data_IF_641301407594
#
_entry.id   IF_641301407594
#
_cell.length_a   1.000
_cell.length_b   1.000
_cell.length_c   1.000
_cell.angle_alpha   90.00
_cell.angle_beta   90.00
_cell.angle_gamma   90.00
#
_symmetry.space_group_name_H-M   'P 1'
#
loop_
_entity.id
_entity.type
_entity.pdbx_description
1 polymer ?
#
# COMPACT_ATOMS: atom_id res chain seq x y z
N UNK A 1 52.61 -34.85 15.31
CA UNK A 1 50.85 -34.97 15.64
C UNK A 1 50.76 -34.52 16.90
N UNK A 2 50.00 -32.94 16.18
CA UNK A 2 48.57 -32.71 15.95
C UNK A 2 48.62 -31.34 15.23
N UNK A 3 48.26 -31.85 14.07
CA UNK A 3 47.72 -29.81 13.30
C UNK A 3 45.78 -29.73 14.03
N UNK A 4 46.05 -28.53 14.30
CA UNK A 4 44.57 -28.21 14.29
C UNK A 4 44.43 -26.87 12.99
N UNK A 5 43.55 -27.10 11.84
CA UNK A 5 43.56 -26.06 11.26
C UNK A 5 42.59 -25.63 12.09
N UNK A 6 42.34 -24.00 12.38
CA UNK A 6 41.33 -23.19 13.24
C UNK A 6 40.29 -23.80 11.95
N UNK A 7 38.94 -23.76 12.20
CA UNK A 7 37.80 -23.64 11.48
C UNK A 7 37.25 -22.34 11.41
N UNK A 8 37.24 -21.90 10.08
CA UNK A 8 36.83 -20.70 9.81
C UNK A 8 35.56 -20.83 10.23
N UNK A 9 34.29 -19.47 11.21
CA UNK A 9 33.09 -19.46 11.24
C UNK A 9 32.22 -19.89 9.62
N UNK A 10 31.32 -20.21 9.56
CA UNK A 10 29.99 -20.35 8.93
C UNK A 10 29.54 -19.66 8.30
N UNK A 11 29.49 -18.77 7.02
CA UNK A 11 28.99 -17.96 6.32
C UNK A 11 27.10 -17.73 6.77
N UNK A 12 27.06 -16.77 6.49
CA UNK A 12 25.15 -16.67 7.14
C UNK A 12 24.83 -16.74 5.85
N UNK A 13 23.45 -17.93 6.44
CA UNK A 13 22.27 -18.43 5.45
C UNK A 13 22.31 -17.85 4.02
N UNK A 14 22.31 -17.95 2.96
CA UNK A 14 22.10 -17.41 1.70
C UNK A 14 20.42 -16.94 2.32
N UNK A 15 19.79 -15.90 1.49
CA UNK A 15 18.84 -15.64 0.72
C UNK A 15 17.75 -17.12 0.49
N UNK A 16 16.70 -17.36 1.56
CA UNK A 16 15.71 -17.68 1.55
C UNK A 16 15.34 -17.65 -0.18
N UNK A 17 15.22 -18.06 -1.01
CA UNK A 17 14.52 -17.74 -2.22
C UNK A 17 13.34 -18.06 -1.82
N UNK A 18 12.43 -17.25 -1.84
CA UNK A 18 10.88 -17.31 -1.74
C UNK A 18 10.06 -18.59 -2.45
N UNK A 19 9.33 -19.05 -1.80
CA UNK A 19 8.82 -20.49 -2.38
C UNK A 19 7.82 -19.79 -3.65
N UNK A 20 8.10 -19.84 -4.93
CA UNK A 20 6.82 -19.63 -5.55
C UNK A 20 5.09 -20.37 -5.93
N UNK A 21 5.37 -21.02 -4.69
CA UNK A 21 3.99 -21.79 -4.37
C UNK A 21 3.51 -21.12 -3.30
N UNK A 22 4.22 -20.15 -2.74
CA UNK A 22 3.67 -19.34 -1.47
C UNK A 22 2.06 -18.64 -1.94
N UNK A 23 1.22 -18.95 -0.59
CA UNK A 23 0.13 -17.92 -1.25
C UNK A 23 0.34 -16.17 -1.03
N UNK A 24 0.14 -15.49 -2.10
CA UNK A 24 0.64 -13.69 -1.89
C UNK A 24 0.13 -13.43 -0.75
N UNK A 25 1.07 -12.66 -0.01
CA UNK A 25 0.95 -11.68 1.18
C UNK A 25 0.55 -10.02 0.42
N UNK A 26 0.05 -9.52 1.35
CA UNK A 26 -0.54 -8.41 0.89
C UNK A 26 0.50 -7.31 1.09
N UNK A 27 1.88 -7.55 2.22
CA UNK A 27 2.83 -6.63 1.63
C UNK A 27 3.88 -7.22 0.33
N UNK A 28 3.81 -8.17 0.16
CA UNK A 28 4.07 -8.16 -1.34
C UNK A 28 3.55 -7.30 -2.25
N UNK A 29 2.42 -7.42 -2.18
CA UNK A 29 1.42 -6.60 -3.33
C UNK A 29 1.66 -5.16 -2.83
N UNK A 30 1.57 -4.85 -1.52
CA UNK A 30 2.21 -3.15 -1.17
C UNK A 30 3.69 -2.85 -1.56
N UNK A 31 4.55 -3.54 -1.35
CA UNK A 31 6.08 -3.52 -2.28
C UNK A 31 5.80 -2.93 -3.85
N UNK A 32 5.45 -4.23 -4.19
CA UNK A 32 5.17 -4.01 -6.36
C UNK A 32 4.74 -2.14 -5.97
N UNK A 33 3.25 -1.71 -5.84
CA UNK A 33 2.94 -0.82 -5.95
C UNK A 33 3.10 0.40 -5.29
N UNK A 34 4.17 0.35 -4.82
CA UNK A 34 4.69 1.32 -3.77
C UNK A 34 5.74 1.54 -5.00
N UNK A 35 6.77 0.72 -5.38
CA UNK A 35 7.95 0.76 -6.76
C UNK A 35 7.21 1.39 -7.62
N UNK A 36 5.96 0.75 -8.47
CA UNK A 36 5.26 1.38 -9.26
C UNK A 36 5.11 3.10 -9.36
N UNK A 37 4.74 3.70 -8.19
CA UNK A 37 4.30 4.92 -7.46
C UNK A 37 5.59 5.40 -7.53
N UNK A 38 6.48 5.25 -7.06
CA UNK A 38 7.65 5.71 -6.27
C UNK A 38 8.72 6.35 -8.19
N UNK A 39 8.79 5.34 -9.08
CA UNK A 39 9.31 5.52 -10.26
C UNK A 39 8.26 6.46 -11.08
N UNK A 40 6.89 6.75 -10.82
CA UNK A 40 6.22 7.92 -11.11
C UNK A 40 5.50 9.02 -10.22
N UNK A 41 6.62 9.32 -9.63
CA UNK A 41 6.61 10.77 -8.82
C UNK A 41 5.27 10.47 -7.58
N UNK A 42 4.80 9.03 -7.44
CA UNK A 42 3.64 8.98 -6.29
C UNK A 42 4.56 8.68 -5.52
N UNK A 43 4.23 9.30 -3.89
CA UNK A 43 4.83 8.68 -3.11
C UNK A 43 3.51 7.98 -1.83
N UNK A 44 3.96 7.18 -1.40
CA UNK A 44 2.60 6.48 -0.15
C UNK A 44 3.38 6.04 0.96
N UNK A 45 2.23 6.04 1.85
CA UNK A 45 1.98 5.71 3.16
C UNK A 45 1.26 4.47 3.17
N UNK A 46 1.75 2.92 3.94
CA UNK A 46 0.77 1.80 4.07
C UNK A 46 0.23 2.55 5.31
N UNK A 47 -1.20 1.82 5.27
CA UNK A 47 -1.79 1.45 7.05
C UNK A 47 -2.38 3.11 7.18
N UNK A 48 -2.89 3.71 6.52
CA UNK A 48 -2.95 5.47 6.47
C UNK A 48 -4.81 5.28 7.12
N UNK A 49 -4.53 5.69 8.52
CA UNK A 49 -6.21 6.39 8.95
C UNK A 49 -6.92 7.72 8.35
N UNK A 50 -7.89 7.17 8.34
CA UNK A 50 -8.84 8.25 7.88
C UNK A 50 -9.66 8.48 8.71
N UNK A 51 -10.47 9.76 8.47
CA UNK A 51 -11.34 10.76 8.98
C UNK A 51 -12.40 9.84 9.32
N UNK A 52 -12.90 9.12 8.85
CA UNK A 52 -14.12 8.10 9.05
C UNK A 52 -14.29 6.81 9.94
N UNK A 53 -12.57 6.74 10.17
CA UNK A 53 -12.40 5.42 11.50
C UNK A 53 -12.19 4.56 10.43
N UNK A 54 -12.08 4.77 9.01
CA UNK A 54 -11.28 3.64 8.30
C UNK A 54 -9.81 3.50 8.27
N UNK A 55 -8.89 2.42 7.55
CA UNK A 55 -7.66 2.82 7.30
C UNK A 55 -7.32 2.51 5.88
N UNK A 56 -6.80 2.83 4.99
CA UNK A 56 -6.44 2.85 3.67
C UNK A 56 -5.26 1.81 4.04
N UNK A 57 -5.26 1.13 2.88
CA UNK A 57 -3.84 -0.14 2.94
C UNK A 57 -3.06 0.93 2.43
N UNK A 58 -2.95 1.10 1.43
CA UNK A 58 -1.93 2.74 0.82
C UNK A 58 -2.49 4.13 0.57
N UNK A 59 -1.94 4.93 1.32
CA UNK A 59 -2.64 6.30 0.65
C UNK A 59 -1.07 6.85 0.50
N UNK A 60 -1.10 7.61 -0.94
CA UNK A 60 -0.49 8.65 -1.69
C UNK A 60 -0.47 10.27 -2.18
N UNK A 61 0.27 10.51 -2.36
CA UNK A 61 0.04 11.92 -3.38
C UNK A 61 0.98 12.00 -4.02
N UNK A 62 1.09 12.81 -5.53
CA UNK A 62 1.34 12.82 -6.44
C UNK A 62 2.22 14.78 -6.84
N UNK A 63 2.80 14.78 -7.49
CA UNK A 63 3.53 16.43 -7.55
C UNK A 63 2.58 17.26 -7.57
N UNK A 64 1.38 17.02 -7.92
CA UNK A 64 0.30 17.83 -7.98
C UNK A 64 -0.52 17.91 -6.60
N UNK A 65 -0.02 17.21 -5.97
CA UNK A 65 -1.10 17.07 -4.47
C UNK A 65 -2.23 16.32 -5.07
N UNK A 66 -2.46 15.35 -5.78
CA UNK A 66 -3.65 14.43 -5.82
C UNK A 66 -3.30 13.39 -5.12
N UNK A 67 -4.75 12.79 -4.40
CA UNK A 67 -4.66 11.90 -3.28
C UNK A 67 -4.46 10.25 -4.07
N UNK A 68 -4.15 9.78 -3.78
CA UNK A 68 -4.47 8.29 -4.15
C UNK A 68 -4.39 7.06 -3.23
N UNK A 69 -5.54 6.50 -3.13
CA UNK A 69 -5.99 5.46 -2.48
C UNK A 69 -5.82 4.14 -2.81
N UNK A 70 -5.28 2.97 -2.58
CA UNK A 70 -4.87 1.41 -2.83
C UNK A 70 -5.60 0.58 -1.73
N UNK A 71 -6.75 -0.22 -1.88
CA UNK A 71 -7.10 -1.30 -1.28
C UNK A 71 -6.61 -2.44 -1.58
N UNK A 72 -6.00 -3.36 -0.88
CA UNK A 72 -5.11 -4.38 -1.34
C UNK A 72 -6.26 -5.51 -0.86
N UNK A 73 -6.49 -6.51 -2.20
CA UNK A 73 -7.11 -7.96 -1.81
C UNK A 73 -6.25 -9.16 -2.42
N UNK A 74 -6.17 -10.20 -1.77
CA UNK A 74 -4.98 -10.90 -1.45
C UNK A 74 -6.03 -12.46 -1.82
N UNK A 75 -7.05 -12.16 -1.08
CA UNK A 75 -8.27 -13.78 -1.34
C UNK A 75 -9.54 -13.15 -2.07
N UNK A 76 -9.98 -13.79 -2.76
CA UNK A 76 -11.33 -13.37 -3.07
C UNK A 76 -12.50 -13.41 -1.95
N UNK A 77 -11.91 -14.11 -1.23
CA UNK A 77 -13.23 -13.71 0.07
C UNK A 77 -12.99 -12.31 0.64
N UNK A 78 -11.76 -11.97 0.90
CA UNK A 78 -11.39 -10.19 1.37
C UNK A 78 -12.31 -9.63 0.00
N UNK A 79 -11.89 -9.47 -1.34
CA UNK A 79 -12.44 -8.85 -2.09
C UNK A 79 -14.01 -8.89 -2.22
N UNK A 80 -14.78 -9.90 -2.12
CA UNK A 80 -16.00 -9.85 -1.62
C UNK A 80 -16.88 -9.34 -0.61
N UNK A 81 -15.82 -9.64 0.40
CA UNK A 81 -16.66 -9.33 1.58
C UNK A 81 -16.27 -6.93 1.98
N UNK A 82 -16.03 -6.86 0.70
CA UNK A 82 -15.56 -5.15 0.76
C UNK A 82 -17.17 -4.69 0.39
N UNK A 83 -18.20 -3.98 1.12
CA UNK A 83 -19.00 -3.66 1.04
C UNK A 83 -18.78 -2.34 1.04
N UNK A 84 -17.90 -1.82 2.05
CA UNK A 84 -17.66 -0.11 2.17
C UNK A 84 -16.56 0.59 1.85
N UNK A 85 -16.28 -0.03 0.65
CA UNK A 85 -15.02 0.27 -0.01
C UNK A 85 -15.74 2.31 -0.53
N UNK A 86 -16.85 2.47 -1.06
CA UNK A 86 -17.17 3.15 -1.49
C UNK A 86 -16.59 4.61 -0.47
N UNK A 87 -16.77 4.03 0.76
CA UNK A 87 -16.30 5.07 1.85
C UNK A 87 -15.04 5.92 1.60
N UNK A 88 -14.11 5.19 1.07
CA UNK A 88 -12.71 5.38 0.30
C UNK A 88 -12.74 6.87 -0.45
N UNK A 89 -13.99 6.89 -1.66
CA UNK A 89 -13.60 7.79 -2.68
C UNK A 89 -13.95 9.06 -1.77
N UNK A 90 -14.39 9.11 -0.66
CA UNK A 90 -14.56 11.04 -0.10
C UNK A 90 -13.24 11.50 0.21
N UNK A 91 -11.71 10.35 0.16
CA UNK A 91 -11.36 10.41 0.89
C UNK A 91 -9.25 10.47 -0.19
N UNK A 92 -9.90 10.49 -1.29
CA UNK A 92 -8.71 10.64 -2.43
C UNK A 92 -9.32 10.93 -4.08
N UNK A 93 -8.59 11.26 -5.24
CA UNK A 93 -8.92 12.03 -6.15
C UNK A 93 -9.02 10.91 -7.09
N UNK A 94 -8.18 9.44 -6.63
CA UNK A 94 -8.20 8.41 -7.43
C UNK A 94 -7.95 7.15 -6.62
N UNK A 95 -9.00 6.10 -6.72
CA UNK A 95 -8.97 5.01 -6.02
C UNK A 95 -8.73 3.76 -7.03
N UNK A 96 -7.76 2.92 -6.60
CA UNK A 96 -7.07 1.83 -6.77
C UNK A 96 -7.61 -0.07 -6.23
N UNK A 97 -8.00 -1.00 -6.71
CA UNK A 97 -8.00 -2.05 -6.09
C UNK A 97 -6.42 -2.70 -6.46
N UNK A 98 -5.59 -3.13 -5.65
CA UNK A 98 -4.71 -3.77 -5.56
C UNK A 98 -4.43 -5.16 -5.45
N UNK A 99 -4.50 -6.10 -6.45
CA UNK A 99 -4.57 -7.47 -6.07
C UNK A 99 -3.34 -8.58 -6.50
N UNK A 100 -2.88 -9.33 -5.91
CA UNK A 100 -1.91 -10.42 -6.82
C UNK A 100 -2.53 -10.91 -8.32
N UNK A 101 -1.38 -11.13 -9.10
CA UNK A 101 -1.84 -11.84 -10.06
C UNK A 101 -2.49 -13.07 -10.61
N UNK A 102 -2.33 -13.71 -9.47
CA UNK A 102 -3.34 -14.61 -9.55
C UNK A 102 -4.74 -14.88 -8.89
N UNK A 103 -4.81 -13.60 -8.57
CA UNK A 103 -6.28 -13.45 -7.73
C UNK A 103 -7.23 -13.71 -8.86
N UNK A 104 -8.53 -14.02 -9.30
CA UNK A 104 -10.17 -13.84 -10.19
C UNK A 104 -10.54 -12.18 -9.22
N UNK A 105 -10.28 -11.87 -10.35
CA UNK A 105 -10.34 -10.02 -10.39
C UNK A 105 -11.74 -10.22 -11.35
N UNK A 106 -12.12 -10.87 -11.76
CA UNK A 106 -13.35 -10.65 -12.40
C UNK A 106 -14.76 -10.38 -11.24
N UNK A 107 -15.11 -9.81 -10.01
CA UNK A 107 -15.97 -9.43 -9.37
C UNK A 107 -15.87 -7.69 -9.89
N UNK A 108 -14.23 -7.40 -9.86
CA UNK A 108 -14.27 -5.86 -10.38
C UNK A 108 -14.85 -5.14 -11.63
N UNK A 109 -15.26 -6.31 -12.62
CA UNK A 109 -15.75 -5.73 -13.70
C UNK A 109 -17.56 -5.63 -13.37
N UNK A 110 -18.09 -6.10 -12.23
CA UNK A 110 -19.40 -5.96 -12.37
C UNK A 110 -19.85 -4.52 -11.25
N UNK A 111 -21.24 -4.33 -11.70
CA UNK A 111 -21.93 -2.29 -11.56
C UNK A 111 -21.62 -2.54 -9.84
N UNK A 112 -21.54 -3.48 -8.50
CA UNK A 112 -21.14 -3.53 -7.71
C UNK A 112 -19.80 -2.88 -7.11
N UNK A 113 -18.80 -2.81 -7.98
CA UNK A 113 -17.78 -2.46 -7.74
C UNK A 113 -17.73 -0.72 -8.57
N UNK A 114 -18.22 -0.48 -9.41
CA UNK A 114 -18.25 0.74 -10.06
C UNK A 114 -16.62 0.60 -10.76
N UNK A 115 -16.81 0.10 -12.02
CA UNK A 115 -15.32 -0.16 -12.60
C UNK A 115 -14.83 1.44 -12.93
N UNK A 116 -15.94 2.11 -13.69
CA UNK A 116 -16.11 3.88 -13.72
C UNK A 116 -15.77 4.58 -12.83
N UNK A 117 -15.39 4.36 -11.82
CA UNK A 117 -15.04 5.12 -10.22
C UNK A 117 -13.40 4.56 -9.97
N UNK A 118 -13.19 3.21 -10.05
CA UNK A 118 -11.71 2.78 -9.67
C UNK A 118 -10.52 2.08 -10.81
N UNK A 119 -9.44 1.86 -10.71
CA UNK A 119 -8.73 1.88 -11.55
C UNK A 119 -8.42 0.42 -10.40
N UNK A 120 -7.51 -0.62 -11.14
CA UNK A 120 -7.12 -1.72 -10.86
C UNK A 120 -5.61 -2.06 -10.78
N UNK A 121 -4.26 -2.53 -10.16
CA UNK A 121 -3.10 -2.56 -10.06
C UNK A 121 -3.14 -3.98 -9.77
N UNK A 122 -2.12 -4.70 -10.58
CA UNK A 122 -1.71 -5.83 -10.14
C UNK A 122 -0.01 -5.61 -9.91
N UNK A 123 0.05 -6.40 -8.93
CA UNK A 123 1.34 -6.38 -7.89
C UNK A 123 1.69 -7.57 -7.26
N UNK A 124 2.87 -7.90 -7.08
CA UNK A 124 3.70 -8.49 -6.08
C UNK A 124 4.50 -7.82 -5.68
N UNK A 125 5.75 -8.72 -5.02
CA UNK A 125 6.87 -8.58 -3.94
C UNK A 125 8.15 -7.53 -5.21
N UNK A 126 8.16 -7.53 -6.16
CA UNK A 126 8.90 -6.74 -7.06
C UNK A 126 8.61 -6.13 -7.84
N UNK A 127 7.23 -5.93 -8.72
CA UNK A 127 6.74 -4.76 -9.16
C UNK A 127 5.46 -4.98 -9.28
N UNK A 128 4.60 -3.49 -10.30
CA UNK A 128 3.42 -3.49 -10.35
C UNK A 128 2.82 -3.07 -11.99
N UNK A 129 1.91 -3.36 -12.09
CA UNK A 129 1.34 -2.76 -13.78
C UNK A 129 0.22 -2.07 -13.31
N UNK A 130 -0.38 -1.34 -13.91
CA UNK A 130 -1.99 -0.60 -14.19
C UNK A 130 -3.21 -1.89 -15.04
N UNK A 131 -3.58 -2.24 -14.42
CA UNK A 131 -4.45 -3.04 -15.59
C UNK A 131 -6.03 -1.82 -16.17
N UNK A 132 -5.97 -1.09 -15.13
CA UNK A 132 -7.46 -0.22 -15.17
C UNK A 132 -6.72 1.28 -14.90
N UNK A 133 -6.85 2.11 -15.25
CA UNK A 133 -6.62 3.61 -14.97
C UNK A 133 -8.11 4.01 -13.80
N UNK A 134 -7.75 4.40 -13.11
CA UNK A 134 -8.42 5.07 -12.11
C UNK A 134 -8.89 6.33 -12.89
N UNK A 135 -10.61 6.38 -12.87
CA UNK A 135 -10.65 7.47 -13.09
C UNK A 135 -10.29 8.77 -12.16
N UNK A 136 -10.36 9.83 -12.66
CA UNK A 136 -9.79 11.33 -11.70
C UNK A 136 -11.15 11.87 -11.32
N UNK A 137 -12.01 11.76 -9.85
CA UNK A 137 -12.85 12.00 -9.07
C UNK A 137 -12.47 13.23 -8.07
N UNK A 138 -11.98 14.84 -8.65
CA UNK A 138 -11.26 15.56 -8.22
C UNK A 138 -11.93 15.92 -6.28
N UNK A 139 -11.09 15.19 -5.65
CA UNK A 139 -11.79 16.34 -4.19
C UNK A 139 -12.07 18.01 -4.13
N UNK A 140 -13.04 18.10 -3.08
CA UNK A 140 -12.56 19.87 -2.92
C UNK A 140 -11.36 20.05 -2.39
N UNK A 141 -10.84 21.62 -2.99
CA UNK A 141 -9.26 22.02 -2.10
C UNK A 141 -9.49 21.85 -1.01
N UNK A 142 -10.08 22.34 -0.48
CA UNK A 142 -9.85 22.30 1.05
C UNK A 142 -9.79 20.80 1.81
N UNK A 143 -10.71 19.89 1.15
CA UNK A 143 -10.96 18.11 1.37
C UNK A 143 -9.18 17.82 1.56
N UNK A 144 -8.75 17.74 -0.01
CA UNK A 144 -7.55 17.28 -0.49
C UNK A 144 -6.28 18.34 0.28
N UNK A 145 -6.69 19.16 0.87
CA UNK A 145 -5.40 19.97 1.70
C UNK A 145 -5.57 19.23 3.16
N UNK A 146 -6.46 19.02 3.51
CA UNK A 146 -7.16 18.16 4.80
C UNK A 146 -5.95 17.07 4.89
N UNK A 147 -6.24 16.09 3.56
CA UNK A 147 -5.82 14.63 3.77
C UNK A 147 -4.10 14.55 3.18
N UNK A 148 -4.15 15.75 2.77
CA UNK A 148 -2.28 15.69 2.25
C UNK A 148 -1.43 16.05 3.49
N UNK A 149 -2.29 17.06 4.29
CA UNK A 149 -1.70 17.33 5.45
C UNK A 149 -1.70 16.38 6.61
N UNK A 150 -2.73 15.43 6.86
CA UNK A 150 -2.69 14.18 7.93
C UNK A 150 -1.55 13.44 7.30
N UNK A 151 -1.60 13.23 5.31
CA UNK A 151 -0.20 12.09 4.98
C UNK A 151 0.77 12.93 5.53
N UNK A 152 1.16 14.39 5.43
CA UNK A 152 2.66 14.41 5.84
C UNK A 152 2.56 14.43 6.97
N UNK A 153 1.65 14.32 8.35
CA UNK A 153 1.96 14.13 9.53
C UNK A 153 2.22 13.22 9.92
N UNK A 154 1.26 12.15 9.14
CA UNK A 154 1.94 10.82 9.57
C UNK A 154 3.16 10.19 9.25
N UNK A 155 3.56 10.48 7.71
CA UNK A 155 4.68 10.20 7.48
C UNK A 155 5.75 11.09 7.83
N UNK A 156 6.09 12.32 8.57
CA UNK A 156 6.64 13.24 9.63
C UNK A 156 7.23 12.12 10.50
N UNK A 157 6.07 11.97 11.71
CA UNK A 157 5.97 11.12 12.38
C UNK A 157 6.75 9.28 12.53
N UNK A 158 6.31 9.16 11.75
CA UNK A 158 6.79 7.47 11.34
C UNK A 158 8.49 7.90 10.96
N UNK A 159 8.80 8.81 10.20
CA UNK A 159 10.36 8.95 9.95
C UNK A 159 11.22 8.81 11.12
N UNK A 160 10.19 10.42 11.48
CA UNK A 160 11.27 10.70 13.55
C UNK A 160 11.21 9.39 13.86
N UNK A 161 10.36 8.79 14.11
CA UNK A 161 10.45 7.48 14.94
C UNK A 161 11.36 6.25 14.37
N UNK A 162 11.23 6.15 12.79
CA UNK A 162 12.39 5.60 12.36
C UNK A 162 14.14 5.94 12.79
N UNK A 163 14.12 7.71 12.67
CA UNK A 163 15.68 8.13 12.92
C UNK A 163 15.59 8.00 14.51
N UNK A 164 14.75 7.65 15.47
CA UNK A 164 14.76 7.85 16.96
C UNK A 164 13.67 7.45 17.10
N UNK A 165 13.73 5.68 17.89
CA UNK A 165 13.00 4.88 18.46
C UNK A 165 12.32 5.38 19.30
N UNK A 166 12.95 6.26 20.21
CA UNK A 166 12.51 7.09 21.60
C UNK A 166 11.42 8.41 21.65
N UNK A 167 11.66 8.82 20.18
CA UNK A 167 10.58 9.71 19.73
C UNK A 167 8.87 8.93 19.63
N UNK A 168 8.95 7.49 19.99
CA UNK A 168 7.66 6.66 19.76
C UNK A 168 6.76 6.98 21.02
N UNK A 169 6.91 7.46 22.14
CA UNK A 169 6.83 7.43 23.60
C UNK A 169 5.86 8.95 23.77
N UNK A 170 5.99 9.87 22.49
CA UNK A 170 5.19 10.82 22.22
C UNK A 170 4.20 10.99 21.25
N UNK A 171 3.97 9.75 20.49
CA UNK A 171 3.26 9.71 19.34
C UNK A 171 1.77 9.01 19.65
N UNK A 172 1.29 9.07 21.46
CA UNK A 172 0.38 8.74 22.12
C UNK A 172 -0.55 10.10 21.68
N UNK A 173 -1.86 9.89 20.58
CA UNK A 173 -2.96 10.54 20.74
C UNK A 173 -3.23 11.87 20.64
N UNK A 174 -3.19 12.02 19.11
CA UNK A 174 -4.09 13.22 17.99
C UNK A 174 -4.84 12.38 16.73
N UNK A 175 -5.97 11.88 17.12
CA UNK A 175 -6.97 11.54 16.51
C UNK A 175 -7.55 12.47 15.36
#
# INVERSE_FOLDING_TARGET
MTDPLAALPDSPDASSIADPAAAPLASDVARGIARLFARNGIWCLPEMPLRNGRRADLMGVDAKGLVVIVEIKVARGDLLGDAKWPDYLDHCDRFFWGVPPGLDRSPLESEAYRPDCCGIIVADGYDAEILRHAPLHSLAAARRKVEVERLARVAMRRHTVLADPHCNEWGGESA
#
